data_IF_256435636166
#
_entry.id   IF_256435636166
#
_cell.length_a   1.000
_cell.length_b   1.000
_cell.length_c   1.000
_cell.angle_alpha   90.00
_cell.angle_beta   90.00
_cell.angle_gamma   90.00
#
_symmetry.space_group_name_H-M   'P 1'
#
loop_
_entity.id
_entity.type
_entity.pdbx_description
1 polymer ?
#
# COMPACT_ATOMS: atom_id res chain seq x y z
N UNK A 1 13.55 -3.27 -17.43
CA UNK A 1 12.87 -4.36 -17.15
C UNK A 1 11.59 -4.55 -16.80
N UNK A 2 11.09 -4.83 -16.98
CA UNK A 2 9.86 -5.48 -16.88
C UNK A 2 9.54 -5.46 -15.57
N UNK A 3 8.71 -5.49 -15.10
CA UNK A 3 8.42 -5.72 -13.47
C UNK A 3 7.22 -6.52 -13.74
N UNK A 4 7.50 -7.67 -12.94
CA UNK A 4 6.23 -9.22 -13.00
C UNK A 4 5.05 -8.68 -12.92
N UNK A 5 4.27 -8.43 -13.26
CA UNK A 5 2.64 -8.02 -13.06
C UNK A 5 1.93 -8.81 -12.00
N UNK A 6 2.61 -10.00 -11.81
CA UNK A 6 1.79 -10.69 -11.08
C UNK A 6 2.24 -10.46 -9.45
N UNK A 7 3.38 -9.69 -9.04
CA UNK A 7 3.86 -9.74 -8.01
C UNK A 7 4.04 -8.16 -7.86
N UNK A 8 3.07 -7.18 -7.67
CA UNK A 8 3.09 -5.53 -7.09
C UNK A 8 4.24 -5.47 -6.05
N UNK A 9 4.32 -6.38 -5.32
CA UNK A 9 5.26 -6.56 -4.02
C UNK A 9 6.89 -6.14 -4.88
N UNK A 10 6.77 -7.13 -5.50
CA UNK A 10 8.33 -7.47 -6.06
C UNK A 10 8.80 -6.16 -6.32
N UNK A 11 7.73 -5.25 -7.40
CA UNK A 11 8.14 -4.12 -8.34
C UNK A 11 8.56 -2.79 -7.09
N UNK A 12 7.25 -2.84 -6.40
CA UNK A 12 7.15 -1.75 -5.16
C UNK A 12 8.83 -2.04 -4.62
N UNK A 13 8.80 -3.03 -4.32
CA UNK A 13 10.47 -3.24 -3.47
C UNK A 13 11.53 -2.91 -4.79
N UNK A 14 11.81 -2.99 -6.07
CA UNK A 14 12.14 -2.56 -6.62
C UNK A 14 12.36 -1.35 -7.06
N UNK A 15 11.24 -0.69 -6.64
CA UNK A 15 11.08 1.00 -6.67
C UNK A 15 11.47 1.59 -5.45
N UNK A 16 11.44 1.13 -4.74
CA UNK A 16 11.66 1.50 -3.30
C UNK A 16 13.70 1.71 -3.24
N UNK A 17 14.38 0.07 -3.84
CA UNK A 17 15.37 0.26 -3.69
C UNK A 17 16.36 1.03 -4.69
N UNK A 18 15.51 1.38 -6.23
CA UNK A 18 15.84 2.29 -6.82
C UNK A 18 15.99 3.85 -6.27
N UNK A 19 14.95 4.11 -5.37
CA UNK A 19 14.73 5.57 -5.09
C UNK A 19 15.59 5.69 -3.47
N UNK A 20 16.39 4.57 -3.16
CA UNK A 20 17.61 4.55 -1.46
C UNK A 20 16.25 4.77 -0.88
N UNK A 21 15.02 4.15 -1.01
CA UNK A 21 14.15 4.16 0.29
C UNK A 21 14.01 3.09 0.63
N UNK A 22 14.47 2.79 2.29
CA UNK A 22 14.47 1.74 3.12
C UNK A 22 13.52 1.11 4.27
N UNK A 23 12.62 2.09 4.22
CA UNK A 23 11.72 1.84 4.81
C UNK A 23 10.15 1.89 4.29
N UNK A 24 9.31 1.10 4.98
CA UNK A 24 7.71 0.70 4.14
C UNK A 24 6.96 0.56 5.62
N UNK A 25 5.22 1.22 5.52
CA UNK A 25 4.74 1.08 6.28
C UNK A 25 3.60 0.73 5.56
N UNK A 26 2.85 -0.63 6.32
CA UNK A 26 2.13 -1.55 6.03
C UNK A 26 0.63 -1.65 6.65
N UNK A 27 -0.38 -0.76 5.85
CA UNK A 27 -1.91 -0.91 6.49
C UNK A 27 -2.58 -2.24 5.92
N UNK A 28 -3.59 -2.76 6.88
CA UNK A 28 -3.93 -4.07 7.11
C UNK A 28 -3.01 -4.97 7.06
N UNK A 29 -2.20 -4.55 7.65
CA UNK A 29 -0.59 -5.90 7.58
C UNK A 29 -1.25 -7.49 7.83
N UNK A 30 -2.52 -7.70 8.11
CA UNK A 30 -2.53 -8.94 8.58
C UNK A 30 -1.78 -9.47 9.41
N UNK A 31 -1.37 -10.83 9.80
CA UNK A 31 -0.40 -11.75 9.75
C UNK A 31 0.64 -11.60 9.92
N UNK A 32 1.00 -10.52 8.79
CA UNK A 32 2.60 -10.33 8.20
C UNK A 32 3.12 -11.09 7.04
N UNK A 33 2.08 -11.72 6.20
CA UNK A 33 2.86 -12.36 5.01
C UNK A 33 4.21 -11.74 4.00
N UNK A 34 3.03 -9.89 3.60
CA UNK A 34 3.88 -9.19 3.35
C UNK A 34 4.88 -8.80 3.79
N UNK A 35 4.55 -7.91 4.93
CA UNK A 35 5.61 -7.83 5.70
C UNK A 35 6.89 -8.43 6.07
N UNK A 36 6.72 -9.79 5.78
CA UNK A 36 7.87 -10.94 6.02
C UNK A 36 8.60 -10.63 4.61
N UNK A 37 8.06 -10.63 3.35
CA UNK A 37 8.49 -10.52 2.45
C UNK A 37 9.47 -9.11 2.04
N UNK A 38 9.14 -7.81 2.43
CA UNK A 38 9.77 -7.09 3.04
C UNK A 38 10.79 -7.06 3.71
N UNK A 39 10.85 -7.55 4.54
CA UNK A 39 12.07 -7.49 5.71
C UNK A 39 13.04 -8.70 5.05
N UNK A 40 12.83 -9.19 4.15
CA UNK A 40 13.84 -10.55 3.60
C UNK A 40 14.40 -9.80 2.32
N UNK A 41 13.72 -8.58 2.34
CA UNK A 41 14.29 -7.90 1.11
C UNK A 41 14.93 -6.51 1.41
N UNK A 42 15.43 -6.75 3.04
CA UNK A 42 15.87 -5.32 3.69
C UNK A 42 15.48 -4.43 3.63
N UNK A 43 13.96 -4.31 3.28
CA UNK A 43 13.41 -2.93 3.72
C UNK A 43 12.44 -2.93 5.33
N UNK A 44 12.94 -2.25 5.88
CA UNK A 44 12.69 -1.88 6.94
C UNK A 44 11.01 -2.21 7.44
N UNK A 45 10.29 -2.69 8.38
CA UNK A 45 8.92 -2.60 8.19
C UNK A 45 8.29 -2.58 9.55
N UNK A 46 7.12 -1.96 9.52
CA UNK A 46 5.92 -1.47 10.48
C UNK A 46 4.56 -1.16 9.56
N UNK A 47 4.06 -2.11 10.69
CA UNK A 47 2.32 -2.56 10.31
C UNK A 47 1.61 -2.35 11.16
N UNK A 48 0.29 -1.98 10.27
CA UNK A 48 -0.68 -1.64 11.56
C UNK A 48 -1.58 -2.80 10.91
N UNK A 49 -2.67 -2.94 11.86
CA UNK A 49 -3.47 -4.13 11.25
C UNK A 49 -5.16 -3.57 12.82
N UNK A 50 -6.20 -3.26 12.15
CA UNK A 50 -7.27 -3.22 13.45
C UNK A 50 -7.65 -4.59 14.20
N UNK A 51 -6.70 -5.88 13.75
CA UNK A 51 -7.20 -7.08 14.59
C UNK A 51 -6.18 -7.09 15.36
N UNK A 52 -6.47 -7.49 16.61
CA UNK A 52 -5.38 -8.00 17.82
C UNK A 52 -4.62 -8.83 17.38
N UNK A 53 -5.41 -9.81 17.10
CA UNK A 53 -5.41 -11.32 16.58
C UNK A 53 -4.37 -11.62 15.71
N UNK A 54 -4.49 -10.62 14.68
CA UNK A 54 -3.40 -9.91 13.65
C UNK A 54 -2.03 -9.37 13.95
N UNK A 55 -2.24 -8.65 14.76
CA UNK A 55 -1.00 -8.04 15.50
C UNK A 55 -0.24 -9.21 16.20
N UNK A 56 -1.48 -9.86 17.10
CA UNK A 56 -0.44 -10.93 18.01
C UNK A 56 0.28 -11.63 16.79
N UNK A 57 -0.34 -12.26 15.79
CA UNK A 57 0.87 -12.92 15.23
C UNK A 57 1.90 -12.19 14.02
N UNK A 58 1.54 -11.31 13.69
CA UNK A 58 2.65 -10.71 13.26
C UNK A 58 4.03 -10.15 13.95
N UNK A 59 3.53 -10.44 15.38
CA UNK A 59 4.93 -9.80 16.23
C UNK A 59 5.23 -11.43 16.62
N UNK A 60 4.70 -12.43 16.64
CA UNK A 60 5.46 -13.46 17.04
C UNK A 60 6.15 -13.88 15.81
N UNK A 61 5.77 -13.62 14.85
CA UNK A 61 7.14 -13.73 13.79
C UNK A 61 8.06 -13.04 13.74
N UNK A 62 8.40 -11.34 14.22
CA UNK A 62 9.24 -10.94 14.73
C UNK A 62 9.28 -9.44 13.70
N UNK A 63 7.57 -9.19 13.31
CA UNK A 63 7.75 -8.33 12.92
C UNK A 63 6.89 -7.09 13.72
N UNK A 64 7.64 -5.73 13.79
CA UNK A 64 7.33 -4.67 14.07
C UNK A 64 5.30 -4.17 14.11
N UNK A 65 4.45 -4.22 14.66
CA UNK A 65 3.42 -3.76 14.27
C UNK A 65 2.39 -3.41 15.56
N UNK A 66 1.32 -2.59 15.27
CA UNK A 66 0.54 -2.31 16.03
C UNK A 66 -0.94 -2.13 15.69
N UNK A 67 -1.98 -2.41 16.47
CA UNK A 67 -3.32 -2.11 16.44
C UNK A 67 -3.30 -1.15 16.05
N UNK A 68 -4.17 -0.79 15.06
CA UNK A 68 -4.57 0.69 14.49
C UNK A 68 -5.16 0.54 13.16
N UNK A 69 -6.35 1.80 13.65
CA UNK A 69 -7.44 1.77 11.86
C UNK A 69 -6.56 2.72 10.85
N UNK A 70 -7.05 1.92 9.56
CA UNK A 70 -6.03 2.58 8.51
C UNK A 70 -6.38 4.55 8.44
N UNK A 71 -7.56 5.15 8.78
CA UNK A 71 -8.23 6.55 9.07
C UNK A 71 -7.72 7.16 10.16
N UNK A 72 -6.93 6.91 10.79
CA UNK A 72 -6.39 7.10 12.30
C UNK A 72 -4.88 6.30 12.67
N UNK A 73 -3.78 6.72 11.83
CA UNK A 73 -3.27 5.72 12.25
C UNK A 73 -2.07 7.07 13.37
N UNK A 74 -1.08 6.09 14.43
CA UNK A 74 -0.63 6.99 15.63
C UNK A 74 0.80 6.82 15.19
N UNK A 75 0.71 7.80 14.51
CA UNK A 75 2.48 8.19 13.80
C UNK A 75 2.22 9.65 13.41
N UNK A 76 3.62 10.42 13.26
CA UNK A 76 3.54 11.72 13.17
C UNK A 76 3.93 11.96 11.15
N UNK A 77 3.59 13.35 11.54
CA UNK A 77 3.87 13.28 9.88
C UNK A 77 5.02 13.20 9.35
N UNK A 78 4.87 12.51 8.00
CA UNK A 78 6.25 12.70 7.17
C UNK A 78 7.37 11.61 7.85
N UNK A 79 6.32 10.38 8.31
CA UNK A 79 7.74 9.73 8.91
C UNK A 79 8.32 8.35 7.89
N UNK A 80 7.20 8.06 7.13
CA UNK A 80 7.37 6.97 6.55
C UNK A 80 8.44 7.29 4.92
N UNK A 81 9.23 6.41 4.48
CA UNK A 81 9.79 6.52 3.59
C UNK A 81 8.62 5.94 1.87
N UNK A 82 7.80 5.15 2.92
CA UNK A 82 6.94 4.75 2.05
C UNK A 82 6.05 3.88 2.18
N UNK A 83 4.90 4.06 1.79
CA UNK A 83 3.52 3.35 2.22
C UNK A 83 3.00 2.20 1.63
N UNK A 84 2.97 0.62 1.89
CA UNK A 84 1.88 -0.48 1.49
C UNK A 84 0.76 -0.17 2.06
N UNK A 85 -0.24 0.57 1.11
CA UNK A 85 -1.61 -0.03 1.75
C UNK A 85 -3.15 -0.25 0.38
N UNK A 86 -2.22 -1.88 0.35
CA UNK A 86 -2.67 -2.42 -0.91
C UNK A 86 -4.20 -2.91 -0.40
N UNK A 87 -4.77 -3.33 0.16
CA UNK A 87 -5.37 -3.89 1.17
C UNK A 87 -6.61 -2.88 2.23
N UNK A 88 -6.13 -1.89 2.01
CA UNK A 88 -6.07 -0.96 3.46
C UNK A 88 -8.26 0.01 2.71
N UNK A 89 -8.12 -0.38 1.10
CA UNK A 89 -9.48 0.14 1.04
C UNK A 89 -10.03 -1.00 0.71
N UNK A 90 -10.05 -2.28 0.69
CA UNK A 90 -11.16 -3.07 0.22
C UNK A 90 -11.69 -3.47 1.42
N UNK A 91 -12.83 -3.33 1.42
CA UNK A 91 -14.05 -3.74 2.38
C UNK A 91 -14.13 -2.23 3.08
N UNK A 92 -13.88 -1.24 2.70
CA UNK A 92 -14.56 0.38 3.85
C UNK A 92 -15.55 0.31 2.41
N UNK A 93 -16.41 1.12 3.49
CA UNK A 93 -17.15 2.40 2.13
C UNK A 93 -16.45 3.45 1.99
N UNK A 94 -16.83 3.45 0.61
CA UNK A 94 -16.28 4.95 0.20
C UNK A 94 -16.04 5.84 0.66
N UNK A 95 -17.33 6.32 1.68
CA UNK A 95 -17.16 7.17 2.60
C UNK A 95 -15.89 7.56 3.19
N UNK A 96 -15.40 6.52 3.66
CA UNK A 96 -13.69 6.34 4.97
C UNK A 96 -12.74 6.53 3.74
N UNK A 97 -12.93 6.32 2.57
CA UNK A 97 -11.91 6.54 2.08
C UNK A 97 -10.70 7.65 1.88
N UNK A 98 -11.78 8.76 2.10
CA UNK A 98 -10.45 10.39 2.33
C UNK A 98 -10.14 10.24 3.20
N UNK A 99 -10.38 9.78 4.41
CA UNK A 99 -9.92 9.66 6.02
C UNK A 99 -8.54 8.68 5.55
N UNK A 100 -8.24 7.64 4.94
CA UNK A 100 -7.74 6.61 5.22
C UNK A 100 -6.36 7.29 3.93
N UNK A 101 -7.09 8.18 2.69
CA UNK A 101 -6.00 8.84 1.76
C UNK A 101 -5.26 9.63 2.40
N UNK A 102 -6.04 10.30 3.42
CA UNK A 102 -5.18 11.63 4.29
C UNK A 102 -4.11 11.38 4.81
N UNK A 103 -4.90 10.09 5.58
CA UNK A 103 -3.43 9.14 6.88
C UNK A 103 -2.33 9.10 6.07
N UNK A 104 -2.94 8.30 4.38
CA UNK A 104 -1.34 7.99 3.78
C UNK A 104 -0.53 9.35 3.19
N UNK A 105 -1.42 10.24 2.75
CA UNK A 105 -0.20 11.57 2.65
C UNK A 105 0.50 12.39 3.76
N UNK A 106 -0.04 12.19 4.99
CA UNK A 106 0.18 12.54 6.36
C UNK A 106 1.23 12.12 6.53
N UNK A 107 1.74 10.28 6.87
CA UNK A 107 2.45 9.93 7.32
C UNK A 107 3.54 9.59 6.64
N UNK A 108 3.47 9.67 5.31
CA UNK A 108 4.60 9.50 4.13
C UNK A 108 5.46 10.54 3.77
N UNK A 109 6.60 10.53 3.82
CA UNK A 109 7.79 11.19 3.93
C UNK A 109 7.40 11.98 2.40
N UNK A 110 7.92 13.23 2.12
CA UNK A 110 7.53 14.36 0.92
C UNK A 110 7.85 13.20 -0.07
N UNK A 111 7.25 12.60 -1.40
CA UNK A 111 7.60 12.49 -2.51
C UNK A 111 7.44 10.66 -2.38
N UNK A 112 7.24 10.49 -1.22
CA UNK A 112 7.14 8.70 -0.39
C UNK A 112 6.28 8.17 -1.76
N UNK A 113 6.64 6.83 -2.49
CA UNK A 113 5.54 6.26 -2.91
C UNK A 113 4.60 5.50 -2.19
N UNK A 114 3.35 5.63 -2.80
CA UNK A 114 1.95 4.92 -1.97
C UNK A 114 1.33 4.39 -2.86
N UNK A 115 1.52 2.69 -2.19
CA UNK A 115 0.68 1.73 -3.43
C UNK A 115 -0.65 0.96 -2.64
N UNK A 116 -1.53 1.55 -3.04
CA UNK A 116 -3.21 1.56 -3.05
C UNK A 116 -3.29 0.02 -4.11
N UNK A 117 -4.39 -0.33 -3.43
CA UNK A 117 -5.32 -0.88 -5.07
C UNK A 117 -6.85 -0.31 -4.34
N UNK A 118 -7.43 0.41 -5.80
CA UNK A 118 -8.49 0.86 -5.96
C UNK A 118 -9.58 -0.56 -6.59
N UNK A 119 -10.91 -0.44 -5.45
CA UNK A 119 -11.82 -1.26 -6.15
C UNK A 119 -12.35 -0.86 -7.14
N UNK A 120 -12.52 -2.07 -8.36
CA UNK A 120 -12.92 -1.90 -9.53
C UNK A 120 -13.98 -0.91 -9.64
N UNK A 121 -15.31 -1.28 -8.47
CA UNK A 121 -16.33 -0.68 -8.76
C UNK A 121 -16.53 0.44 -8.45
N UNK A 122 -15.24 1.30 -7.67
CA UNK A 122 -15.46 2.79 -7.48
C UNK A 122 -14.42 3.56 -8.78
N UNK A 123 -14.14 2.73 -9.87
CA UNK A 123 -13.57 3.89 -10.73
C UNK A 123 -14.67 4.10 -11.71
N UNK A 124 -14.91 5.11 -11.71
CA UNK A 124 -15.91 5.97 -12.56
C UNK A 124 -16.16 5.80 -14.04
N UNK A 125 -17.28 4.56 -14.02
CA UNK A 125 -17.30 3.92 -15.17
C UNK A 125 -17.50 4.92 -16.51
N UNK A 126 -18.18 5.61 -15.88
CA UNK A 126 -18.24 6.74 -16.81
C UNK A 126 -17.36 7.76 -17.67
N UNK A 127 -16.70 7.29 -17.01
CA UNK A 127 -15.30 8.53 -17.30
C UNK A 127 -14.48 8.04 -18.11
N UNK A 128 -14.92 6.76 -18.05
CA UNK A 128 -13.74 5.71 -18.93
C UNK A 128 -14.07 5.60 -20.35
N UNK A 129 -13.43 5.93 -21.29
CA UNK A 129 -14.34 5.72 -22.33
C UNK A 129 -13.72 4.31 -23.09
N UNK A 130 -14.39 4.30 -23.48
CA UNK A 130 -14.47 2.16 -23.91
C UNK A 130 -13.45 2.22 -24.95
N UNK A 131 -13.43 3.45 -25.47
CA UNK A 131 -12.32 3.68 -27.22
C UNK A 131 -11.32 3.48 -26.67
N UNK A 132 -11.07 4.47 -25.50
CA UNK A 132 -9.60 4.53 -25.21
C UNK A 132 -9.16 3.25 -24.42
N UNK A 133 -9.75 2.27 -24.62
CA UNK A 133 -9.25 1.15 -23.55
C UNK A 133 -8.41 0.66 -24.72
N UNK A 134 -7.18 0.79 -25.12
CA UNK A 134 -6.73 0.63 -26.56
C UNK A 134 -6.45 -0.73 -25.93
N UNK A 135 -5.77 -1.14 -25.06
CA UNK A 135 -4.51 -2.42 -25.33
C UNK A 135 -5.24 -3.32 -24.45
N UNK A 136 -6.33 -3.75 -24.89
CA UNK A 136 -6.66 -4.90 -24.30
C UNK A 136 -5.43 -5.44 -24.30
N UNK A 137 -4.38 -5.32 -25.18
CA UNK A 137 -3.58 -7.05 -25.43
C UNK A 137 -2.42 -5.98 -24.08
N UNK A 138 -2.45 -5.05 -23.32
CA UNK A 138 -1.84 -5.09 -22.41
C UNK A 138 -2.43 -6.17 -21.15
N UNK A 139 -1.36 -6.47 -21.27
CA UNK A 139 -1.79 -7.18 -19.42
C UNK A 139 -1.82 -6.58 -17.80
N UNK A 140 -3.10 -6.41 -17.70
CA UNK A 140 -3.29 -5.42 -16.64
C UNK A 140 -2.35 -6.47 -15.40
N UNK A 141 -1.80 -5.84 -14.34
CA UNK A 141 -1.45 -6.01 -13.28
C UNK A 141 -2.35 -6.44 -12.21
N UNK A 142 -2.56 -5.91 -12.01
CA UNK A 142 -4.19 -5.92 -10.40
C UNK A 142 -4.69 -4.61 -10.75
N UNK A 143 -6.33 -5.46 -11.37
CA UNK A 143 -7.00 -3.66 -11.27
C UNK A 143 -7.02 -3.30 -10.54
N UNK A 144 -6.67 -1.57 -10.96
CA UNK A 144 -6.33 -1.05 -9.67
C UNK A 144 -5.25 -0.39 -9.06
N UNK A 145 -4.48 -1.41 -9.00
CA UNK A 145 -2.95 -1.03 -8.29
C UNK A 145 -2.62 0.27 -9.05
N UNK A 146 -2.25 0.94 -7.57
CA UNK A 146 -1.49 2.22 -8.17
C UNK A 146 -0.44 2.74 -7.28
N UNK A 147 0.19 3.12 -7.88
CA UNK A 147 1.94 3.90 -6.82
C UNK A 147 1.18 5.52 -6.88
N UNK A 148 1.02 6.28 -5.72
CA UNK A 148 0.58 7.64 -5.71
C UNK A 148 2.15 8.12 -4.75
N UNK A 149 1.95 9.57 -5.12
CA UNK A 149 3.22 10.14 -4.23
C UNK A 149 2.82 11.17 -3.67
N UNK A 150 3.30 10.88 -2.21
CA UNK A 150 3.09 11.92 -1.17
C UNK A 150 3.34 13.17 -1.93
N UNK A 151 2.86 14.27 -1.24
CA UNK A 151 3.29 15.98 -1.88
C UNK A 151 4.95 16.20 -1.25
N UNK A 152 5.27 16.51 -2.37
CA UNK A 152 6.65 17.25 -1.84
C UNK A 152 7.01 18.36 -0.74
#
# INVERSE_FOLDING_TARGET
MALSPEDPLTEFVALLKAEGRKGVLVLDCGQGTDGLRFVQSGIHFTGVDPSEENIHSARARGLEASVAAAGSLPFADSVFPSVWAVDALAGLPPQDWDDVVRELGRVAAPGAPIAVVLPEQDLPEQDLPEQDLPDQDLPAPSPGFTVLRSPA
#
